data_IF_650808081365
#
_entry.id   IF_650808081365
#
_cell.length_a   1.000
_cell.length_b   1.000
_cell.length_c   1.000
_cell.angle_alpha   90.00
_cell.angle_beta   90.00
_cell.angle_gamma   90.00
#
_symmetry.space_group_name_H-M   'P 1'
#
loop_
_entity.id
_entity.type
_entity.pdbx_description
1 polymer ?
#
# COMPACT_ATOMS: atom_id res chain seq x y z
N UNK A 1 16.60 -0.93 -0.57
CA UNK A 1 15.12 -0.36 -1.08
C UNK A 1 14.36 1.02 -1.16
N UNK A 2 14.42 1.69 -0.89
CA UNK A 2 13.40 2.96 -0.36
C UNK A 2 11.91 2.86 -0.32
N UNK A 3 11.42 2.91 0.60
CA UNK A 3 9.48 3.17 0.31
C UNK A 3 9.28 3.60 -1.09
N UNK A 4 9.73 4.95 -1.37
CA UNK A 4 9.86 5.97 -2.71
C UNK A 4 9.98 4.82 -4.11
N UNK A 5 11.24 4.29 -4.08
CA UNK A 5 11.27 3.13 -5.01
C UNK A 5 10.44 1.95 -5.76
N UNK A 6 9.74 1.69 -4.34
CA UNK A 6 8.94 0.47 -4.07
C UNK A 6 7.71 0.71 -4.71
N UNK A 7 7.08 2.60 -4.39
CA UNK A 7 5.89 3.13 -4.72
C UNK A 7 5.88 3.62 -6.43
N UNK A 8 7.02 3.72 -6.75
CA UNK A 8 7.39 4.10 -8.12
C UNK A 8 7.10 2.44 -9.11
N UNK A 9 7.93 1.97 -8.62
CA UNK A 9 7.78 0.39 -9.17
C UNK A 9 6.47 0.12 -9.42
N UNK A 10 5.75 0.01 -8.01
CA UNK A 10 4.15 -0.40 -8.56
C UNK A 10 3.19 0.95 -9.17
N UNK A 11 3.64 1.79 -8.55
CA UNK A 11 2.52 2.74 -9.61
C UNK A 11 2.80 2.60 -10.99
N UNK A 12 4.77 2.63 -11.79
CA UNK A 12 4.18 2.53 -12.98
C UNK A 12 3.74 0.97 -13.66
N UNK A 13 3.90 -0.21 -12.89
CA UNK A 13 3.02 -1.35 -13.32
C UNK A 13 1.50 -1.00 -13.20
N UNK A 14 1.04 -0.51 -12.40
CA UNK A 14 -0.77 -0.62 -12.31
C UNK A 14 -0.40 0.08 -13.80
N UNK A 15 0.15 1.24 -13.95
CA UNK A 15 -0.20 2.53 -15.14
C UNK A 15 -0.48 1.98 -16.53
N UNK A 16 1.10 1.30 -16.39
CA UNK A 16 1.18 -0.26 -17.57
C UNK A 16 0.00 -1.01 -18.22
N UNK A 17 -0.38 -1.45 -17.08
CA UNK A 17 -2.56 -1.95 -17.16
C UNK A 17 -3.13 -1.35 -17.87
N UNK A 18 -3.29 -0.01 -17.86
CA UNK A 18 -4.30 0.89 -17.41
C UNK A 18 -5.29 1.08 -16.46
N UNK A 19 -5.17 0.34 -15.54
CA UNK A 19 -5.36 0.77 -14.26
C UNK A 19 -5.43 1.69 -13.48
N UNK A 20 -6.49 2.17 -12.62
CA UNK A 20 -6.17 3.33 -11.35
C UNK A 20 -5.75 2.98 -10.08
N UNK A 21 -4.99 3.50 -9.68
CA UNK A 21 -4.60 3.51 -8.29
C UNK A 21 -5.46 4.07 -7.61
N UNK A 22 -6.57 3.06 -6.52
CA UNK A 22 -7.24 3.27 -5.56
C UNK A 22 -7.07 3.94 -4.68
N UNK A 23 -5.99 3.83 -3.92
CA UNK A 23 -5.12 4.27 -2.38
C UNK A 23 -4.15 3.35 -2.58
N UNK A 24 -3.51 4.17 -1.44
CA UNK A 24 -1.69 3.77 -1.26
C UNK A 24 -1.64 3.58 0.43
N UNK A 25 -1.53 2.37 0.95
CA UNK A 25 -1.08 2.29 2.36
C UNK A 25 0.03 1.77 2.48
N UNK A 26 0.93 2.99 3.42
CA UNK A 26 2.67 2.76 3.98
C UNK A 26 2.66 2.70 5.36
N UNK A 27 3.32 2.00 6.29
CA UNK A 27 3.58 1.74 7.36
C UNK A 27 5.20 1.95 6.94
N UNK A 28 5.45 3.38 7.07
CA UNK A 28 7.43 3.22 7.32
C UNK A 28 7.65 3.29 8.94
N UNK A 29 8.63 2.61 9.27
CA UNK A 29 9.29 2.26 10.30
C UNK A 29 8.36 1.37 11.29
N UNK A 30 7.66 0.10 10.54
CA UNK A 30 6.82 -0.99 11.38
C UNK A 30 7.52 -2.14 11.11
N UNK A 31 7.49 -3.28 11.84
CA UNK A 31 8.28 -4.31 11.45
C UNK A 31 6.91 -5.12 10.69
N UNK A 32 7.44 -6.06 9.45
CA UNK A 32 7.08 -7.09 9.22
C UNK A 32 6.71 -8.73 9.44
N UNK A 33 6.75 -8.45 10.71
CA UNK A 33 6.41 -9.83 11.76
C UNK A 33 5.12 -9.55 12.13
N UNK A 34 3.87 -8.91 12.21
CA UNK A 34 2.66 -8.69 12.83
C UNK A 34 1.99 -7.83 11.89
N UNK A 35 0.55 -7.89 11.95
CA UNK A 35 -0.23 -6.76 11.33
C UNK A 35 -0.50 -5.88 12.01
N UNK A 36 0.06 -5.22 12.96
CA UNK A 36 -0.08 -4.31 13.97
C UNK A 36 0.73 -2.97 13.85
N UNK A 37 -0.10 -2.31 12.26
CA UNK A 37 0.27 -1.83 10.95
C UNK A 37 -0.16 -0.66 11.06
N UNK A 38 -0.61 0.23 10.85
CA UNK A 38 -1.61 1.25 11.01
C UNK A 38 -2.42 1.98 9.89
N UNK A 39 -1.42 1.68 8.31
CA UNK A 39 -1.80 2.11 7.31
C UNK A 39 -2.43 0.30 6.67
N UNK A 40 -2.17 -0.56 7.06
CA UNK A 40 -2.65 -2.53 7.01
C UNK A 40 -4.04 -2.03 7.97
N UNK A 41 -4.08 -2.04 8.76
CA UNK A 41 -5.26 -1.91 9.87
C UNK A 41 -6.70 -0.91 9.24
N UNK A 42 -6.25 0.44 8.28
CA UNK A 42 -7.03 1.08 7.41
C UNK A 42 -7.31 -0.15 6.29
N UNK A 43 -6.76 -0.32 5.24
CA UNK A 43 -6.86 -0.99 4.48
C UNK A 43 -8.32 -2.56 4.57
N UNK A 44 -7.47 -2.79 5.71
CA UNK A 44 -8.63 -3.91 6.32
C UNK A 44 -10.16 -3.27 6.61
N UNK A 45 -10.18 -1.97 7.16
CA UNK A 45 -11.25 -1.19 7.44
C UNK A 45 -12.19 -0.92 6.61
N UNK A 46 -11.41 -0.13 5.40
CA UNK A 46 -11.49 -0.16 4.27
C UNK A 46 -12.38 -0.94 3.05
N UNK A 47 -12.03 -2.05 3.32
CA UNK A 47 -12.84 -3.40 3.03
C UNK A 47 -13.88 -3.82 3.69
N UNK A 48 -14.01 -3.87 5.21
CA UNK A 48 -15.66 -4.33 5.85
C UNK A 48 -15.75 -2.86 5.81
N UNK A 49 -15.88 -1.60 5.47
CA UNK A 49 -16.85 -1.16 6.07
C UNK A 49 -17.13 -0.67 4.19
N UNK A 50 -16.94 -0.99 3.13
CA UNK A 50 -17.56 -1.02 1.85
C UNK A 50 -19.29 -2.26 1.50
#
# INVERSE_FOLDING_TARGET
TSIQNQKELLENYVKSRGWSIYDVYIDDGYTGLNTNRPSFQRLINDIENK
#
